data_IF_742245523154
#
_entry.id   IF_742245523154
#
_cell.length_a   1.000
_cell.length_b   1.000
_cell.length_c   1.000
_cell.angle_alpha   90.00
_cell.angle_beta   90.00
_cell.angle_gamma   90.00
#
_symmetry.space_group_name_H-M   'P 1'
#
loop_
_entity.id
_entity.type
_entity.pdbx_description
1 polymer ?
#
# COMPACT_ATOMS: atom_id res chain seq x y z
N UNK A 1 -7.91 6.01 -23.48
CA UNK A 1 -6.73 5.59 -22.96
C UNK A 1 -6.71 5.04 -21.72
N UNK A 2 -5.67 3.93 -21.60
CA UNK A 2 -5.45 3.93 -20.08
C UNK A 2 -4.49 4.55 -19.59
N UNK A 3 -4.61 5.63 -19.23
CA UNK A 3 -3.16 6.62 -18.05
C UNK A 3 -2.55 5.82 -17.45
N UNK A 4 -1.52 5.44 -17.53
CA UNK A 4 -0.49 4.43 -16.23
C UNK A 4 -0.08 5.23 -15.70
N UNK A 5 -1.01 5.27 -14.30
CA UNK A 5 0.16 6.24 -13.24
C UNK A 5 1.40 6.06 -13.09
N UNK A 6 2.14 6.98 -12.90
CA UNK A 6 3.65 6.65 -13.02
C UNK A 6 4.13 6.37 -11.69
N UNK A 7 4.79 5.72 -11.46
CA UNK A 7 5.33 4.54 -10.07
C UNK A 7 6.56 4.67 -9.91
N UNK A 8 6.95 5.20 -8.54
CA UNK A 8 8.34 5.66 -8.24
C UNK A 8 8.50 4.22 -7.16
N UNK A 9 10.09 3.90 -7.54
CA UNK A 9 10.40 2.46 -6.51
C UNK A 9 11.24 3.33 -5.32
N UNK A 10 10.58 3.19 -3.83
CA UNK A 10 11.32 3.12 -2.54
C UNK A 10 11.81 2.05 -1.59
N UNK A 11 12.47 2.61 -0.95
CA UNK A 11 12.96 1.72 0.15
C UNK A 11 12.29 2.43 1.71
N UNK A 12 11.36 1.66 1.94
CA UNK A 12 10.93 1.84 3.48
C UNK A 12 11.09 1.43 4.49
N UNK A 13 11.63 1.40 5.73
CA UNK A 13 11.39 0.51 7.15
C UNK A 13 10.11 0.37 7.48
N UNK A 14 9.59 -1.24 7.88
CA UNK A 14 8.14 -0.81 8.19
C UNK A 14 8.33 -1.72 9.49
N UNK A 15 7.48 -1.13 10.55
CA UNK A 15 7.47 -2.64 11.81
C UNK A 15 6.97 -4.14 11.32
N UNK A 16 7.94 -5.06 11.96
CA UNK A 16 7.67 -6.26 11.77
C UNK A 16 6.19 -6.90 11.56
N UNK A 17 5.77 -6.37 13.12
CA UNK A 17 3.84 -7.13 12.91
C UNK A 17 3.41 -6.33 12.08
N UNK A 18 3.17 -5.00 11.75
CA UNK A 18 2.59 -4.49 10.54
C UNK A 18 2.61 -5.20 9.09
N UNK A 19 4.02 -6.03 9.23
CA UNK A 19 3.94 -6.67 7.63
C UNK A 19 3.49 -7.67 7.76
N UNK A 20 3.76 -8.38 8.95
CA UNK A 20 2.95 -9.91 8.91
C UNK A 20 1.89 -10.05 9.16
N UNK A 21 0.43 -8.85 9.54
CA UNK A 21 -0.54 -8.66 9.47
C UNK A 21 -0.98 -8.57 8.37
N UNK A 22 -0.04 -7.52 7.35
CA UNK A 22 -0.49 -7.87 5.91
C UNK A 22 -0.35 -9.01 4.88
N UNK A 23 0.76 -10.16 5.33
CA UNK A 23 1.48 -11.10 5.03
C UNK A 23 -0.19 -12.53 5.34
N UNK A 24 -0.46 -12.36 6.58
CA UNK A 24 -1.75 -13.24 7.16
C UNK A 24 -3.06 -12.81 6.23
N UNK A 25 -3.33 -11.32 6.11
CA UNK A 25 -4.78 -11.27 5.57
C UNK A 25 -4.49 -11.23 3.79
N UNK A 26 -3.10 -11.56 3.58
CA UNK A 26 -2.84 -11.74 2.05
C UNK A 26 -3.05 -13.15 1.63
N UNK A 27 -2.35 -14.06 2.36
CA UNK A 27 -2.64 -15.46 2.33
C UNK A 27 -4.46 -15.91 2.45
N UNK A 28 -5.05 -15.41 3.38
CA UNK A 28 -6.38 -15.52 3.04
C UNK A 28 -7.24 -15.03 2.05
N UNK A 29 -6.81 -13.97 1.62
CA UNK A 29 -7.55 -12.91 0.31
C UNK A 29 -6.90 -13.62 -0.89
N UNK A 30 -6.31 -14.24 -1.09
CA UNK A 30 -5.54 -14.41 -2.10
C UNK A 30 -4.83 -13.43 -3.05
N UNK A 31 -4.49 -12.12 -2.37
CA UNK A 31 -4.00 -10.99 -2.80
C UNK A 31 -2.08 -10.57 -2.62
N UNK A 32 -1.71 -10.14 -3.14
CA UNK A 32 -0.15 -9.58 -2.64
C UNK A 32 -0.30 -8.12 -1.51
N UNK A 33 0.20 -9.22 -0.32
CA UNK A 33 0.28 -7.80 0.69
C UNK A 33 0.96 -6.58 0.34
N UNK A 34 2.13 -6.41 -0.08
CA UNK A 34 2.53 -5.21 -1.01
C UNK A 34 1.09 -4.49 -2.00
N UNK A 35 0.52 -5.18 -2.35
CA UNK A 35 -0.52 -4.13 -2.61
C UNK A 35 -1.55 -3.92 -2.33
N UNK A 36 -1.73 -4.40 -1.04
CA UNK A 36 -2.38 -3.88 0.46
C UNK A 36 -1.91 -2.57 1.04
N UNK A 37 -0.50 -3.05 1.40
CA UNK A 37 0.10 -1.96 1.81
C UNK A 37 0.46 -0.68 1.08
N UNK A 38 0.78 -0.41 0.00
CA UNK A 38 0.94 0.50 -1.21
C UNK A 38 -0.86 1.43 -1.13
N UNK A 39 -1.82 0.28 -0.90
CA UNK A 39 -3.56 1.11 -0.70
C UNK A 39 -3.39 1.79 0.29
N UNK A 40 -2.75 1.34 1.52
CA UNK A 40 -3.17 2.08 2.65
C UNK A 40 -2.23 3.43 2.28
N UNK A 41 -1.14 3.45 1.73
CA UNK A 41 -0.29 4.51 1.69
C UNK A 41 -0.93 5.66 0.60
N UNK A 42 -2.14 5.50 -0.69
CA UNK A 42 -2.21 6.09 -1.19
C UNK A 42 -3.54 6.55 -0.78
N UNK A 43 -4.60 5.86 0.27
CA UNK A 43 -5.57 6.35 1.14
C UNK A 43 -5.08 7.58 1.89
N UNK A 44 -3.86 7.27 2.81
CA UNK A 44 -3.33 7.95 3.55
C UNK A 44 -3.10 9.30 2.83
N UNK A 45 -2.46 9.33 1.75
CA UNK A 45 -2.30 10.59 0.77
C UNK A 45 -3.36 10.92 0.53
N UNK A 46 -4.05 10.41 -0.07
CA UNK A 46 -5.37 10.93 -0.99
C UNK A 46 -6.49 12.11 0.05
N UNK A 47 -6.23 11.15 1.73
CA UNK A 47 -6.74 11.86 2.46
C UNK A 47 -6.83 13.28 2.50
N UNK A 48 -5.54 13.25 2.77
CA UNK A 48 -4.63 14.49 3.37
C UNK A 48 -4.64 15.60 2.14
N UNK A 49 -4.63 14.94 1.10
CA UNK A 49 -4.02 15.65 -0.14
C UNK A 49 -5.18 16.65 -0.30
N UNK A 50 -6.89 16.52 -0.04
CA UNK A 50 -7.62 17.35 -0.28
C UNK A 50 -7.81 18.32 0.65
N UNK A 51 -7.47 18.02 1.59
CA UNK A 51 -7.03 19.14 2.75
C UNK A 51 -6.21 20.23 2.65
N UNK A 52 -5.37 20.28 2.04
CA UNK A 52 -4.09 21.33 1.58
C UNK A 52 -4.25 22.05 0.42
#
# INVERSE_FOLDING_TARGET
MVLKKEKIKVTIVLNKSSVEFFKEVAKEKNISYQKMIRKVIDWYADHYKESA
#
